data_IF_570394699858
#
_entry.id   IF_570394699858
#
_cell.length_a   1.000
_cell.length_b   1.000
_cell.length_c   1.000
_cell.angle_alpha   90.00
_cell.angle_beta   90.00
_cell.angle_gamma   90.00
#
_symmetry.space_group_name_H-M   'P 1'
#
loop_
_entity.id
_entity.type
_entity.pdbx_description
1 polymer ?
#
# COMPACT_ATOMS: atom_id res chain seq x y z
N UNK A 1 12.53 -0.60 1.97
CA UNK A 1 10.82 0.56 1.77
C UNK A 1 10.40 0.13 3.47
N UNK A 2 9.54 -1.26 3.97
CA UNK A 2 8.79 -1.81 4.59
C UNK A 2 9.32 -1.47 5.92
N UNK A 3 10.89 -1.97 6.63
CA UNK A 3 11.66 -1.22 7.40
C UNK A 3 11.90 -0.12 7.52
N UNK A 4 11.58 0.63 6.84
CA UNK A 4 11.26 2.92 6.92
C UNK A 4 10.29 3.50 7.18
N UNK A 5 9.18 2.44 7.19
CA UNK A 5 7.55 2.95 7.30
C UNK A 5 6.84 3.28 6.08
N UNK A 6 7.74 2.61 4.84
CA UNK A 6 7.11 2.91 3.46
C UNK A 6 6.17 1.63 2.89
N UNK A 7 5.14 1.80 2.70
CA UNK A 7 3.87 1.01 2.82
C UNK A 7 3.47 1.28 1.03
N UNK A 8 3.68 0.54 -0.30
CA UNK A 8 2.97 0.29 -1.48
C UNK A 8 1.77 0.18 -1.27
N UNK A 9 1.13 1.00 -1.93
CA UNK A 9 -1.09 0.54 -2.52
C UNK A 9 -1.25 0.79 -3.63
N UNK A 10 -2.35 0.21 -4.19
CA UNK A 10 -2.83 0.71 -5.49
C UNK A 10 -3.16 2.26 -5.79
N UNK A 11 -2.85 2.59 -4.31
CA UNK A 11 -2.95 4.55 -4.38
C UNK A 11 -1.78 5.37 -4.61
N UNK A 12 -0.99 4.49 -4.66
CA UNK A 12 0.71 4.97 -4.67
C UNK A 12 1.70 4.88 -3.24
N UNK A 13 2.72 5.95 -3.16
CA UNK A 13 2.93 5.64 -1.98
C UNK A 13 2.69 5.90 -0.06
N UNK A 14 2.70 5.28 0.80
CA UNK A 14 2.18 5.59 2.03
C UNK A 14 3.34 5.94 2.86
N UNK A 15 4.39 6.82 3.43
CA UNK A 15 4.90 7.13 4.21
C UNK A 15 4.49 7.18 5.49
N UNK A 16 4.15 5.56 6.98
CA UNK A 16 3.57 5.57 8.03
C UNK A 16 4.29 6.73 9.09
N UNK A 17 5.62 7.21 8.54
CA UNK A 17 5.75 8.36 9.39
C UNK A 17 5.37 9.52 9.79
N UNK A 18 4.49 9.67 8.83
CA UNK A 18 3.46 10.88 8.86
C UNK A 18 2.44 11.25 9.24
N UNK A 19 2.14 12.57 10.38
CA UNK A 19 1.95 12.29 11.14
C UNK A 19 -0.01 12.48 10.62
N UNK A 20 -0.48 12.39 9.55
CA UNK A 20 -1.38 12.42 8.86
C UNK A 20 -2.06 11.19 9.24
N UNK A 21 -1.46 10.16 9.36
CA UNK A 21 -2.07 8.95 9.74
C UNK A 21 -2.25 8.83 11.73
N UNK A 22 -1.90 9.29 12.15
CA UNK A 22 -1.70 8.80 13.41
C UNK A 22 -3.32 8.44 14.00
N UNK A 23 -4.44 9.17 13.60
CA UNK A 23 -5.72 8.89 14.26
C UNK A 23 -6.62 8.42 13.03
N UNK A 24 -6.10 8.28 11.87
CA UNK A 24 -6.83 7.31 9.93
C UNK A 24 -7.16 5.45 11.13
N UNK A 25 -8.60 5.66 11.03
CA UNK A 25 -8.75 4.53 11.29
C UNK A 25 -8.96 3.41 10.15
N UNK A 26 -8.67 4.14 8.66
CA UNK A 26 -8.88 2.97 7.77
C UNK A 26 -7.17 2.33 7.19
N UNK A 27 -7.38 1.02 6.74
CA UNK A 27 -6.77 0.28 6.44
C UNK A 27 -5.52 0.67 5.54
N UNK A 28 -4.58 0.70 5.50
CA UNK A 28 -3.97 0.65 3.92
C UNK A 28 -4.62 0.70 2.28
N UNK A 29 -4.86 -0.39 2.26
CA UNK A 29 -5.75 -0.72 1.19
C UNK A 29 -7.36 -1.90 1.47
N UNK A 30 -8.54 -1.57 1.35
CA UNK A 30 -9.46 -2.30 1.62
C UNK A 30 -9.79 -3.43 0.84
N UNK A 31 -9.17 -2.72 -0.42
CA UNK A 31 -9.21 -4.15 -1.68
C UNK A 31 -8.37 -4.91 -1.85
N UNK A 32 -7.20 -4.87 -0.85
CA UNK A 32 -5.92 -6.01 -1.06
C UNK A 32 -6.32 -7.28 -0.79
N UNK A 33 -5.84 -8.61 -0.59
CA UNK A 33 -6.13 -9.67 -0.51
C UNK A 33 -5.33 -9.78 1.01
N UNK A 34 -4.09 -9.06 0.94
CA UNK A 34 -3.43 -9.12 1.95
C UNK A 34 -3.77 -8.85 3.40
N UNK A 35 -4.03 -9.71 4.69
CA UNK A 35 -4.12 -9.14 5.62
C UNK A 35 -3.67 -8.16 6.40
N UNK A 36 -2.54 -8.17 5.68
CA UNK A 36 -1.32 -6.67 6.47
C UNK A 36 -1.98 -5.31 5.68
N UNK A 37 -2.48 -5.53 4.69
CA UNK A 37 -2.99 -4.29 4.07
C UNK A 37 -4.19 -4.03 4.74
N UNK A 38 -5.46 -4.93 4.91
CA UNK A 38 -6.89 -4.89 5.47
C UNK A 38 -7.04 -4.50 6.17
N UNK A 39 -6.78 -5.41 7.35
CA UNK A 39 -6.98 -5.68 8.50
C UNK A 39 -6.52 -4.69 9.88
N UNK A 40 -5.66 -4.28 9.16
CA UNK A 40 -4.98 -3.32 10.36
C UNK A 40 -5.42 -1.57 9.83
N UNK A 41 -5.41 -0.89 10.77
CA UNK A 41 -5.67 0.73 10.62
C UNK A 41 -4.47 0.96 10.35
N UNK A 42 -4.15 2.12 9.79
CA UNK A 42 -3.27 3.20 9.51
C UNK A 42 -2.68 4.12 10.69
N UNK A 43 -3.42 4.01 11.49
CA UNK A 43 -3.63 4.80 13.07
C UNK A 43 -2.07 3.54 14.05
N UNK A 44 -2.65 2.18 13.69
CA UNK A 44 -2.28 1.30 14.41
C UNK A 44 -0.72 1.00 14.15
N UNK A 45 -0.84 1.08 12.63
CA UNK A 45 0.84 0.83 11.68
C UNK A 45 1.95 1.61 12.06
N UNK A 46 0.38 3.10 12.14
CA UNK A 46 1.66 4.23 12.75
C UNK A 46 2.30 4.39 13.98
N UNK A 47 1.41 4.10 14.69
CA UNK A 47 2.13 3.68 16.40
C UNK A 47 2.81 2.61 16.27
N UNK A 48 3.08 1.24 15.97
CA UNK A 48 4.01 0.27 15.74
C UNK A 48 5.39 0.94 14.57
N UNK A 49 5.13 1.61 14.01
CA UNK A 49 6.19 2.44 13.05
C UNK A 49 6.97 3.39 14.04
N UNK A 50 6.12 3.82 14.44
CA UNK A 50 6.52 5.14 15.38
C UNK A 50 7.74 4.99 16.85
N UNK A 51 6.66 3.49 16.99
CA UNK A 51 7.58 3.39 18.58
C UNK A 51 8.99 1.95 17.84
N UNK A 52 9.31 2.12 16.76
CA UNK A 52 9.90 0.89 16.44
C UNK A 52 9.70 -0.50 16.63
N UNK A 53 8.59 -0.75 16.83
CA UNK A 53 8.12 -2.49 16.78
C UNK A 53 8.34 -2.83 15.86
N UNK A 54 9.08 -4.05 16.04
CA UNK A 54 9.39 -5.40 14.91
C UNK A 54 8.53 -5.78 14.08
N UNK A 55 7.00 -6.13 14.94
CA UNK A 55 5.49 -6.02 14.06
C UNK A 55 4.89 -5.18 13.03
N UNK A 56 6.16 -3.64 13.42
CA UNK A 56 5.43 -2.99 12.01
C UNK A 56 6.22 -3.31 10.63
N UNK A 57 7.53 -3.68 11.30
CA UNK A 57 8.03 -3.75 9.42
C UNK A 57 8.29 -5.24 8.99
N UNK A 58 7.55 -6.01 9.84
CA UNK A 58 7.10 -7.34 9.32
C UNK A 58 5.59 -6.90 8.85
N UNK A 59 4.78 -6.15 9.06
CA UNK A 59 3.44 -6.34 8.47
C UNK A 59 3.82 -5.40 7.33
N UNK A 60 4.23 -4.30 6.94
CA UNK A 60 4.96 -3.50 5.95
C UNK A 60 5.37 -4.06 5.10
N UNK A 61 6.48 -5.12 5.14
CA UNK A 61 7.06 -5.79 4.29
C UNK A 61 6.42 -7.40 3.94
N UNK A 62 5.10 -7.64 4.26
CA UNK A 62 3.73 -8.48 3.96
C UNK A 62 3.25 -7.70 3.13
N UNK A 63 2.81 -6.80 3.27
CA UNK A 63 1.94 -5.74 2.34
C UNK A 63 2.55 -5.50 1.52
N UNK A 64 3.80 -4.88 1.80
CA UNK A 64 5.00 -4.54 0.39
C UNK A 64 5.14 -5.76 -0.72
N UNK A 65 5.25 -6.99 -0.23
CA UNK A 65 5.47 -8.16 -0.82
C UNK A 65 4.13 -8.71 -1.81
N UNK A 66 3.28 -8.23 -1.04
CA UNK A 66 1.95 -9.28 -1.65
C UNK A 66 1.26 -8.08 -2.47
N UNK A 67 1.49 -6.83 -2.57
CA UNK A 67 1.38 -5.53 -3.38
C UNK A 67 2.37 -5.69 -4.71
N UNK A 68 3.26 -6.11 -4.46
CA UNK A 68 4.23 -6.07 -5.57
C UNK A 68 3.82 -7.45 -6.53
N UNK A 69 3.65 -8.30 -5.92
CA UNK A 69 2.73 -9.62 -6.36
C UNK A 69 1.90 -9.47 -7.35
N UNK A 70 0.60 -8.99 -6.50
CA UNK A 70 -0.32 -8.44 -7.44
C UNK A 70 0.19 -7.59 -8.58
N UNK A 71 0.57 -6.35 -8.59
CA UNK A 71 0.83 -5.38 -9.49
C UNK A 71 1.51 -6.08 -10.77
N UNK A 72 2.55 -7.23 -10.45
CA UNK A 72 3.42 -8.08 -11.75
C UNK A 72 2.27 -9.02 -12.15
N UNK A 73 1.72 -9.49 -11.26
CA UNK A 73 0.36 -10.30 -11.84
C UNK A 73 -0.22 -9.85 -12.64
N UNK A 74 -0.91 -8.59 -12.27
CA UNK A 74 -1.55 -7.68 -13.88
C UNK A 74 -1.29 -7.42 -14.42
N UNK A 75 0.07 -6.69 -14.53
CA UNK A 75 1.04 -6.52 -15.75
C UNK A 75 1.21 -7.31 -16.88
N UNK A 76 1.44 -8.66 -16.35
CA UNK A 76 1.62 -10.14 -17.43
C UNK A 76 -0.05 -10.28 -17.66
N UNK A 77 -1.22 -10.58 -17.11
CA UNK A 77 -2.50 -10.71 -17.40
C UNK A 77 -2.87 -9.83 -18.69
N UNK A 78 -2.34 -8.29 -18.28
CA UNK A 78 -2.58 -7.28 -19.53
C UNK A 78 -1.73 -7.47 -20.71
N UNK A 79 -0.75 -8.20 -20.81
CA UNK A 79 0.08 -8.07 -21.57
C UNK A 79 -0.01 -9.71 -22.13
N UNK A 80 -0.45 -10.57 -21.80
CA UNK A 80 -1.13 -11.66 -22.64
C UNK A 80 -2.58 -11.42 -22.94
N UNK A 81 -3.37 -10.17 -22.85
CA UNK A 81 -4.69 -9.95 -23.53
C UNK A 81 -4.23 -8.46 -24.15
N UNK A 82 -3.13 -8.58 -24.43
CA UNK A 82 -2.17 -7.22 -25.80
C UNK A 82 -3.27 -5.50 -24.91
N UNK A 83 -3.66 -5.44 -23.62
CA UNK A 83 -4.19 -4.20 -23.34
C UNK A 83 -3.48 -3.67 -22.09
N UNK A 84 -1.70 -3.69 -22.23
CA UNK A 84 -0.95 -3.44 -21.09
C UNK A 84 -1.02 -1.68 -21.17
N UNK A 85 -0.90 -1.44 -22.41
CA UNK A 85 -0.91 0.33 -22.12
C UNK A 85 -2.47 1.05 -21.37
N UNK A 86 -3.24 0.37 -21.92
CA UNK A 86 -4.60 0.32 -20.58
C UNK A 86 -4.38 0.41 -19.47
N UNK A 87 -4.12 -1.03 -18.79
CA UNK A 87 -3.53 -1.49 -17.61
C UNK A 87 -2.71 -0.18 -16.53
N UNK A 88 -1.41 -0.29 -17.90
CA UNK A 88 -0.47 0.33 -17.13
C UNK A 88 -0.96 2.06 -16.78
N UNK A 89 -1.69 2.91 -17.68
CA UNK A 89 -2.50 4.04 -17.59
C UNK A 89 -3.31 4.15 -15.92
N UNK A 90 -4.17 3.44 -16.12
CA UNK A 90 -5.41 2.67 -15.02
C UNK A 90 -4.26 2.41 -13.70
N UNK A 91 -3.40 2.47 -13.23
CA UNK A 91 -2.04 1.79 -12.47
C UNK A 91 -1.55 3.78 -11.84
N UNK A 92 -1.47 3.92 -13.15
CA UNK A 92 -0.84 5.66 -12.69
C UNK A 92 -1.59 6.15 -12.40
N UNK A 93 -3.10 6.07 -12.83
CA UNK A 93 -4.18 7.01 -12.77
C UNK A 93 -4.43 6.81 -10.92
N UNK A 94 -4.32 5.25 -10.33
CA UNK A 94 -4.23 4.51 -9.45
C UNK A 94 -3.65 5.22 -8.63
N UNK A 95 -2.41 5.62 -8.75
CA UNK A 95 -0.86 6.16 -7.76
C UNK A 95 -1.61 7.26 -7.59
N UNK A 96 -1.92 8.02 -8.43
CA UNK A 96 -1.87 9.41 -8.85
C UNK A 96 -2.83 9.89 -7.67
N UNK A 97 -4.08 9.17 -7.45
CA UNK A 97 -4.98 9.37 -6.52
C UNK A 97 -4.74 9.48 -5.18
N UNK A 98 -3.72 8.91 -4.97
CA UNK A 98 -3.21 9.15 -3.41
C UNK A 98 -4.20 8.59 -2.12
N UNK A 99 -3.45 8.12 -1.47
CA UNK A 99 -4.19 7.61 -0.03
C UNK A 99 -4.93 8.30 1.00
N UNK A 100 -4.83 9.78 0.91
CA UNK A 100 -5.58 10.51 1.46
C UNK A 100 -5.89 11.80 0.85
N UNK A 101 -7.33 12.79 0.68
CA UNK A 101 -7.51 13.82 0.03
C UNK A 101 -6.32 14.88 0.70
N UNK A 102 -5.52 15.56 0.09
CA UNK A 102 -4.57 16.86 0.96
C UNK A 102 -6.11 17.87 1.27
N UNK A 103 -5.62 17.84 2.36
CA UNK A 103 -6.52 19.02 2.60
C UNK A 103 -6.06 20.18 2.68
#
# INVERSE_FOLDING_TARGET
AGRHGLAYTRRGKVNLRNARHADDPRPLDEESDCPAARDYSRAYLHHLVRSQESLGAMLLTWNNLSYYQKLMQDIRAAIEAQAFETRAAEIAEGWARGDIQAI
#
